data_IF_087142537341
#
_entry.id   IF_087142537341
#
_cell.length_a   1.000
_cell.length_b   1.000
_cell.length_c   1.000
_cell.angle_alpha   90.00
_cell.angle_beta   90.00
_cell.angle_gamma   90.00
#
_symmetry.space_group_name_H-M   'P 1'
#
loop_
_entity.id
_entity.type
_entity.pdbx_description
1 polymer ?
#
# COMPACT_ATOMS: atom_id res chain seq x y z
N UNK A 1 12.99 -6.12 5.75
CA UNK A 1 12.22 -4.84 4.93
C UNK A 1 11.69 -4.99 4.49
N UNK A 2 10.10 -4.23 4.56
CA UNK A 2 9.12 -3.67 3.32
C UNK A 2 9.75 -3.49 2.40
N UNK A 3 9.87 -4.38 1.08
CA UNK A 3 10.76 -3.61 0.35
C UNK A 3 8.97 -3.39 -1.36
N UNK A 4 9.08 -1.82 -1.59
CA UNK A 4 8.53 -1.10 -2.51
C UNK A 4 8.64 -0.83 -3.59
N UNK A 5 9.58 -1.36 -3.95
CA UNK A 5 10.49 -0.69 -5.82
C UNK A 5 8.93 -0.53 -6.72
N UNK A 6 9.53 0.64 -7.69
CA UNK A 6 8.46 1.01 -8.47
C UNK A 6 7.05 1.46 -8.85
N UNK A 7 6.89 2.04 -7.30
CA UNK A 7 5.44 2.11 -7.34
C UNK A 7 4.60 2.78 -8.17
N UNK A 8 3.70 3.16 -8.07
CA UNK A 8 2.57 3.64 -8.70
C UNK A 8 2.81 3.71 -10.07
N UNK A 9 3.25 2.94 -10.85
CA UNK A 9 3.68 1.99 -12.18
C UNK A 9 2.52 2.50 -13.02
N UNK A 10 1.05 2.49 -12.88
CA UNK A 10 0.05 2.68 -13.17
C UNK A 10 -0.62 3.68 -13.43
N UNK A 11 0.01 4.89 -12.52
CA UNK A 11 -0.16 6.14 -12.68
C UNK A 11 0.33 7.07 -14.15
N UNK A 12 2.03 6.07 -14.18
CA UNK A 12 2.22 6.63 -15.56
C UNK A 12 3.22 7.70 -15.49
N UNK A 13 2.98 8.52 -14.23
CA UNK A 13 3.83 10.02 -14.14
C UNK A 13 5.46 9.58 -13.48
N UNK A 14 5.70 8.37 -13.09
CA UNK A 14 7.24 7.59 -12.72
C UNK A 14 7.84 7.27 -14.38
N UNK A 15 8.97 7.61 -14.81
CA UNK A 15 9.33 7.20 -15.93
C UNK A 15 9.55 5.38 -15.77
N UNK A 16 9.25 4.15 -15.04
CA UNK A 16 9.25 3.08 -14.75
C UNK A 16 7.83 2.89 -15.26
N UNK A 17 6.66 3.47 -15.20
CA UNK A 17 5.18 3.12 -15.29
C UNK A 17 5.03 3.93 -17.32
N UNK A 18 5.78 5.03 -17.47
CA UNK A 18 5.77 5.61 -18.80
C UNK A 18 5.15 4.96 -19.49
N UNK A 19 6.07 3.65 -20.24
CA UNK A 19 5.76 2.82 -21.27
C UNK A 19 5.04 1.99 -20.95
N UNK A 20 3.80 1.60 -20.15
CA UNK A 20 2.86 0.96 -20.10
C UNK A 20 3.24 -0.37 -19.49
N UNK A 21 1.89 -1.62 -19.24
CA UNK A 21 2.70 -2.64 -18.20
C UNK A 21 3.81 -3.63 -18.65
N UNK A 22 3.67 -3.67 -20.02
CA UNK A 22 5.05 -4.77 -20.14
C UNK A 22 6.05 -4.37 -20.06
N UNK A 23 6.82 -3.28 -20.70
CA UNK A 23 7.77 -2.72 -20.03
C UNK A 23 7.89 -2.25 -18.55
N UNK A 24 7.06 -2.42 -17.53
CA UNK A 24 7.12 -2.07 -16.57
C UNK A 24 7.53 -3.59 -16.02
N UNK A 25 6.78 -4.59 -16.23
CA UNK A 25 6.93 -6.03 -15.72
C UNK A 25 8.52 -6.51 -16.36
N UNK A 26 8.58 -6.44 -17.23
CA UNK A 26 10.39 -6.43 -17.40
C UNK A 26 11.47 -5.82 -16.35
N UNK A 27 11.50 -4.44 -16.02
CA UNK A 27 11.83 -4.25 -14.97
C UNK A 27 11.67 -4.72 -13.78
N UNK A 28 10.95 -4.96 -13.22
CA UNK A 28 10.31 -5.36 -12.02
C UNK A 28 11.02 -6.64 -12.12
N UNK A 29 10.72 -7.43 -13.20
CA UNK A 29 11.29 -9.09 -13.50
C UNK A 29 13.01 -9.32 -13.18
N UNK A 30 13.29 -7.78 -14.03
CA UNK A 30 15.04 -7.51 -13.75
C UNK A 30 15.50 -7.57 -12.53
N UNK A 31 14.89 -6.46 -11.81
CA UNK A 31 15.20 -5.56 -10.23
C UNK A 31 15.12 -7.10 -9.60
N UNK A 32 13.53 -7.75 -9.25
CA UNK A 32 13.63 -9.28 -8.62
C UNK A 32 14.95 -10.43 -8.33
N UNK A 33 15.21 -10.75 -10.04
CA UNK A 33 16.17 -11.39 -10.46
C UNK A 33 17.64 -10.93 -9.63
N UNK A 34 17.76 -9.71 -9.74
CA UNK A 34 19.17 -8.91 -9.37
C UNK A 34 19.35 -8.98 -7.83
N UNK A 35 18.79 -8.55 -7.47
CA UNK A 35 18.22 -8.37 -5.87
C UNK A 35 18.17 -9.64 -5.25
N UNK A 36 17.35 -10.31 -5.66
CA UNK A 36 16.81 -11.86 -5.16
C UNK A 36 18.38 -13.16 -5.44
N UNK A 37 18.38 -13.08 -6.54
CA UNK A 37 19.24 -14.19 -7.11
C UNK A 37 20.45 -13.97 -7.21
N UNK A 38 20.98 -12.79 -7.90
CA UNK A 38 21.91 -12.73 -7.89
C UNK A 38 22.95 -12.07 -6.61
N UNK A 39 22.26 -10.76 -6.06
CA UNK A 39 22.80 -10.40 -5.07
C UNK A 39 22.12 -11.24 -3.60
N UNK A 40 21.65 -12.14 -3.93
CA UNK A 40 21.32 -13.25 -2.56
C UNK A 40 20.56 -11.95 -1.43
N UNK A 41 19.74 -11.02 -1.42
CA UNK A 41 19.05 -10.49 -0.16
C UNK A 41 17.70 -11.21 -0.33
N UNK A 42 18.03 -11.77 0.70
CA UNK A 42 16.77 -12.73 1.16
C UNK A 42 15.96 -12.65 2.65
N UNK A 43 16.43 -11.02 2.62
CA UNK A 43 15.46 -9.97 3.68
C UNK A 43 14.45 -9.41 2.71
N UNK A 44 14.43 -9.20 1.59
CA UNK A 44 13.51 -8.07 1.34
C UNK A 44 12.28 -9.17 0.90
N UNK A 45 10.58 -8.02 1.70
CA UNK A 45 9.39 -8.83 1.33
C UNK A 45 8.75 -7.81 0.37
N UNK A 46 8.40 -8.33 -0.77
CA UNK A 46 8.51 -7.58 -2.32
C UNK A 46 6.69 -7.28 -2.05
N UNK A 47 6.73 -5.88 -1.72
CA UNK A 47 5.53 -5.16 -1.52
C UNK A 47 5.34 -4.79 -3.15
N UNK A 48 3.84 -5.32 -4.29
CA UNK A 48 3.83 -4.92 -5.44
C UNK A 48 2.81 -3.84 -5.57
N UNK A 49 2.69 -2.83 -6.37
CA UNK A 49 1.75 -1.56 -6.01
C UNK A 49 1.21 -1.19 -7.45
N UNK A 50 0.04 -1.60 -7.68
CA UNK A 50 -1.16 -1.29 -8.93
C UNK A 50 -2.28 -2.29 -8.48
N UNK A 51 -3.72 -1.63 -8.77
CA UNK A 51 -5.09 -2.19 -8.70
C UNK A 51 -5.38 -2.44 -9.94
N UNK A 52 -4.75 -2.02 -10.93
CA UNK A 52 -5.00 -2.54 -12.43
C UNK A 52 -4.81 -3.97 -12.83
N UNK A 53 -5.12 -5.10 -13.33
CA UNK A 53 -5.09 -6.08 -13.48
C UNK A 53 -3.74 -6.36 -15.03
N UNK A 54 -4.09 -4.99 -15.66
CA UNK A 54 -2.76 -5.28 -17.10
C UNK A 54 -1.23 -5.03 -16.02
N UNK A 55 -1.05 -4.51 -14.75
CA UNK A 55 -0.02 -4.46 -14.63
C UNK A 55 0.43 -5.54 -13.83
N UNK A 56 -0.52 -6.55 -13.26
CA UNK A 56 -0.59 -7.59 -12.30
C UNK A 56 1.12 -8.18 -12.98
N UNK A 57 1.70 -8.43 -11.77
CA UNK A 57 3.01 -9.28 -12.15
C UNK A 57 2.67 -10.76 -11.61
N UNK A 58 3.37 -11.60 -11.72
CA UNK A 58 2.89 -13.54 -11.34
C UNK A 58 3.29 -13.50 -9.80
N UNK A 59 2.72 -14.21 -9.49
CA UNK A 59 2.38 -14.49 -8.29
C UNK A 59 3.83 -14.33 -7.18
N UNK A 60 4.47 -15.49 -7.75
CA UNK A 60 6.08 -15.74 -7.22
C UNK A 60 6.70 -14.08 -7.09
N UNK A 61 6.76 -13.04 -7.90
CA UNK A 61 7.35 -11.87 -7.74
C UNK A 61 6.79 -10.84 -6.74
N UNK A 62 5.38 -11.48 -5.87
CA UNK A 62 5.54 -10.29 -4.61
C UNK A 62 4.93 -10.92 -3.40
N UNK A 63 5.06 -10.33 -2.53
CA UNK A 63 4.78 -10.87 -0.83
C UNK A 63 3.40 -10.41 -0.72
N UNK A 64 3.22 -8.71 -1.04
CA UNK A 64 2.27 -8.18 -0.26
C UNK A 64 1.81 -6.92 -1.33
N UNK A 65 0.40 -6.98 -1.66
CA UNK A 65 -0.33 -5.83 -2.61
C UNK A 65 -0.90 -4.53 -2.22
N UNK A 66 0.36 -3.48 -2.32
CA UNK A 66 0.18 -1.91 -1.93
C UNK A 66 -1.29 -1.32 -2.53
N UNK A 67 -1.81 -0.72 -1.60
CA UNK A 67 -2.47 0.38 -2.67
C UNK A 67 -2.17 1.97 -1.91
N UNK A 68 -1.98 2.73 -2.94
CA UNK A 68 -1.49 4.25 -2.25
C UNK A 68 -3.14 4.77 -2.48
N UNK A 69 -3.80 5.51 -1.76
CA UNK A 69 -4.58 6.67 -2.16
C UNK A 69 -4.50 7.94 -1.56
N UNK A 70 -4.93 8.89 -2.26
CA UNK A 70 -4.83 10.16 -1.26
C UNK A 70 -6.29 10.61 -1.48
N UNK A 71 -6.99 10.55 -0.59
CA UNK A 71 -8.45 11.26 -0.38
C UNK A 71 -8.78 12.36 -0.15
N UNK A 72 -9.65 12.99 -0.72
CA UNK A 72 -10.20 14.35 0.19
C UNK A 72 -9.55 14.36 1.88
N UNK A 73 -8.83 15.94 2.03
CA UNK A 73 -9.30 16.38 3.54
C UNK A 73 -10.40 15.88 4.41
N UNK A 74 -10.98 15.28 4.93
CA UNK A 74 -11.62 14.78 5.91
C UNK A 74 -12.80 13.49 5.25
N UNK A 75 -12.11 13.47 4.32
CA UNK A 75 -12.69 11.37 4.08
C UNK A 75 -11.96 10.54 4.66
N UNK A 76 -11.91 10.34 5.83
CA UNK A 76 -11.68 8.55 6.50
C UNK A 76 -12.20 7.10 5.84
N UNK A 77 -13.01 7.58 4.67
CA UNK A 77 -14.22 6.42 4.33
C UNK A 77 -12.88 4.90 4.07
N UNK A 78 -13.38 3.85 4.21
CA UNK A 78 -12.95 2.52 4.20
C UNK A 78 -12.38 2.20 2.81
N UNK A 79 -12.35 3.20 2.26
CA UNK A 79 -11.65 2.22 1.12
C UNK A 79 -11.96 0.83 0.37
N UNK A 80 -13.29 0.54 0.37
CA UNK A 80 -13.65 -0.77 0.41
C UNK A 80 -13.26 -1.33 -1.25
N UNK A 81 -14.28 -0.47 -1.85
CA UNK A 81 -14.30 -0.56 -3.84
C UNK A 81 -12.12 -1.25 -4.20
N UNK A 82 -11.46 0.18 -3.48
CA UNK A 82 -9.90 -0.34 -3.46
C UNK A 82 -9.17 -1.70 -3.32
N UNK A 83 -9.71 -1.78 -1.80
CA UNK A 83 -9.40 -2.89 -0.83
C UNK A 83 -9.70 -4.30 -1.67
N UNK A 84 -10.93 -4.07 -2.39
CA UNK A 84 -11.35 -5.49 -2.81
C UNK A 84 -10.60 -5.94 -4.02
N UNK A 85 -10.47 -4.60 -5.13
CA UNK A 85 -9.49 -4.57 -6.19
C UNK A 85 -7.82 -5.64 -6.10
N UNK A 86 -7.42 -4.67 -4.86
CA UNK A 86 -5.97 -5.72 -4.83
C UNK A 86 -6.26 -6.74 -3.92
N UNK A 87 -7.79 -6.70 -3.45
CA UNK A 87 -7.75 -8.44 -2.35
C UNK A 87 -8.09 -9.54 -4.32
N UNK A 88 -8.69 -9.26 -4.67
CA UNK A 88 -8.62 -9.83 -5.76
C UNK A 88 -7.26 -10.16 -6.69
N UNK A 89 -6.80 -9.44 -7.42
CA UNK A 89 -5.03 -9.37 -7.56
C UNK A 89 -4.46 -10.22 -6.86
N UNK A 90 -4.62 -10.19 -5.76
CA UNK A 90 -4.05 -10.65 -3.97
C UNK A 90 -4.50 -12.29 -4.29
N UNK A 91 -5.90 -12.69 -4.82
CA UNK A 91 -5.99 -13.95 -5.04
C UNK A 91 -6.89 -14.40 -3.83
N UNK A 92 -7.35 -13.42 -2.85
CA UNK A 92 -7.58 -13.63 -1.31
C UNK A 92 -6.25 -14.06 -0.92
N UNK A 93 -5.13 -14.46 -1.88
CA UNK A 93 -3.92 -15.28 -0.71
C UNK A 93 -2.91 -14.79 0.49
N UNK A 94 -2.79 -13.23 -0.26
CA UNK A 94 -2.10 -12.14 0.36
C UNK A 94 -2.13 -11.22 0.87
N UNK A 95 -1.25 -10.57 1.84
CA UNK A 95 -2.21 -9.44 2.65
C UNK A 95 -1.90 -8.28 1.32
N UNK A 96 -3.15 -6.85 1.45
CA UNK A 96 -3.06 -5.75 1.24
C UNK A 96 -2.93 -4.93 2.38
N UNK A 97 -2.13 -4.19 1.70
CA UNK A 97 -1.51 -2.79 2.39
C UNK A 97 -2.10 -1.28 1.51
N UNK A 98 -2.19 -0.83 2.60
CA UNK A 98 -2.75 0.64 2.84
C UNK A 98 -1.41 1.53 2.46
N UNK A 99 -0.27 1.49 1.56
CA UNK A 99 1.02 1.63 1.24
C UNK A 99 1.21 2.45 1.30
N UNK A 100 0.46 4.21 0.81
CA UNK A 100 0.38 5.33 1.13
C UNK A 100 -0.64 5.80 1.28
N UNK A 101 -0.91 6.81 2.30
CA UNK A 101 -2.54 7.31 2.10
C UNK A 101 -2.20 9.47 2.23
N UNK A 102 -3.61 9.69 2.22
CA UNK A 102 -3.23 10.86 2.79
C UNK A 102 -4.35 11.57 4.19
N UNK A 103 -5.64 11.30 4.04
CA UNK A 103 -6.33 10.72 5.32
C UNK A 103 -5.94 9.56 5.58
N UNK A 104 -5.94 9.15 6.82
CA UNK A 104 -5.89 8.13 7.74
C UNK A 104 -7.41 7.58 7.60
N UNK A 105 -7.90 5.89 7.38
CA UNK A 105 -9.16 5.86 6.86
C UNK A 105 -9.61 5.78 8.81
N UNK A 106 -11.00 5.61 9.37
CA UNK A 106 -11.22 5.35 10.37
C UNK A 106 -11.35 3.83 10.59
N UNK A 107 -10.55 3.49 11.92
CA UNK A 107 -10.64 1.91 11.97
C UNK A 107 -11.91 0.97 12.27
N UNK A 108 -12.89 2.09 12.42
CA UNK A 108 -14.07 1.32 12.52
C UNK A 108 -14.57 1.07 11.84
N UNK A 109 -14.57 1.67 11.00
CA UNK A 109 -15.23 2.00 8.97
C UNK A 109 -14.64 0.84 8.40
N UNK A 110 -13.16 1.09 8.85
CA UNK A 110 -12.53 -0.46 8.06
C UNK A 110 -13.12 -1.72 8.44
N UNK A 111 -13.08 -1.81 9.47
CA UNK A 111 -13.71 -3.15 9.94
C UNK A 111 -15.29 -3.41 9.81
N UNK A 112 -16.06 -2.33 9.90
CA UNK A 112 -17.48 -2.65 9.76
C UNK A 112 -17.58 -3.21 7.87
N UNK A 113 -15.90 -2.27 7.39
CA UNK A 113 -16.41 -2.91 5.90
C UNK A 113 -15.93 -4.21 5.29
N UNK A 114 -15.11 -4.88 6.15
CA UNK A 114 -14.15 -5.68 5.95
C UNK A 114 -12.72 -5.30 5.07
N UNK A 115 -12.62 -3.88 5.19
CA UNK A 115 -11.65 -3.59 4.66
C UNK A 115 -10.34 -3.80 5.50
N UNK A 116 -9.52 -4.99 5.38
CA UNK A 116 -8.54 -5.17 6.40
C UNK A 116 -7.14 -4.72 6.25
N UNK A 117 -6.81 -3.94 5.49
CA UNK A 117 -5.43 -3.12 5.55
C UNK A 117 -4.22 -4.12 6.20
N UNK A 118 -3.06 -3.99 6.20
CA UNK A 118 -2.71 -4.48 6.64
C UNK A 118 -1.95 -3.37 7.63
N UNK A 119 -1.61 -2.60 7.00
CA UNK A 119 -1.44 -0.67 7.68
C UNK A 119 -1.78 -0.34 6.67
N UNK A 120 -1.37 1.24 7.47
CA UNK A 120 -1.80 2.99 6.53
C UNK A 120 -0.03 3.26 6.78
N UNK A 121 -0.18 4.12 5.67
CA UNK A 121 1.21 5.06 6.12
C UNK A 121 0.57 6.52 5.39
N UNK A 122 -0.05 7.74 5.95
CA UNK A 122 0.27 8.31 5.79
C UNK A 122 1.86 9.35 5.25
N UNK A 123 1.35 9.91 3.96
CA UNK A 123 2.41 10.47 3.59
C UNK A 123 3.22 11.95 4.81
N UNK A 124 4.10 11.97 4.10
CA UNK A 124 5.25 13.19 4.74
C UNK A 124 4.28 14.45 4.61
N UNK A 125 4.77 15.48 5.76
CA UNK A 125 4.43 16.80 5.26
C UNK A 125 3.08 16.94 5.65
N UNK A 126 2.37 17.54 4.88
CA UNK A 126 1.02 18.40 5.04
C UNK A 126 0.30 17.10 5.41
N UNK A 127 0.05 16.01 5.17
CA UNK A 127 -0.75 14.60 5.79
C UNK A 127 -0.43 14.26 6.81
N UNK A 128 0.67 14.69 7.46
CA UNK A 128 0.85 14.43 9.27
C UNK A 128 0.73 15.78 10.07
N UNK A 129 1.61 16.40 9.61
CA UNK A 129 1.61 17.58 10.33
C UNK A 129 0.55 19.18 10.15
N UNK A 130 -0.47 19.51 9.40
CA UNK A 130 -0.79 20.37 9.04
C UNK A 130 -2.23 20.37 9.91
N UNK A 131 -2.80 19.57 10.52
CA UNK A 131 -3.90 19.28 11.21
C UNK A 131 -5.07 19.28 10.34
N UNK A 132 -5.02 19.43 9.11
CA UNK A 132 -5.96 19.65 8.36
C UNK A 132 -6.67 18.55 7.54
N UNK A 133 -5.62 17.56 7.12
CA UNK A 133 -5.62 16.38 6.51
C UNK A 133 -6.32 15.11 7.24
N UNK A 134 -5.40 15.06 8.40
CA UNK A 134 -5.49 14.60 9.54
C UNK A 134 -5.58 15.29 10.67
N UNK A 135 -6.90 15.80 11.24
CA UNK A 135 -7.32 16.50 12.02
C UNK A 135 -6.57 15.81 13.97
N UNK A 136 -6.23 16.56 14.36
CA UNK A 136 -5.45 15.67 16.01
C UNK A 136 -6.47 15.45 17.02
N UNK A 137 -7.94 15.68 16.65
CA UNK A 137 -8.70 14.58 17.47
C UNK A 137 -8.87 13.32 16.71
N UNK A 138 -8.42 12.85 15.03
CA UNK A 138 -9.10 11.58 14.45
C UNK A 138 -7.53 11.25 14.89
N UNK A 139 -6.14 11.53 14.97
CA UNK A 139 -4.82 10.89 14.89
C UNK A 139 -4.99 10.68 16.70
N UNK A 140 -5.86 11.33 16.90
CA UNK A 140 -5.90 10.80 18.72
C UNK A 140 -6.62 9.20 18.65
N UNK A 141 -8.03 9.24 17.84
CA UNK A 141 -9.20 8.66 17.65
C UNK A 141 -8.37 7.14 17.27
N UNK A 142 -7.85 6.94 16.00
CA UNK A 142 -7.00 5.91 15.68
C UNK A 142 -5.73 5.67 16.04
N UNK A 143 -5.22 6.35 16.80
CA UNK A 143 -3.68 5.91 17.82
C UNK A 143 -4.18 4.99 18.86
N UNK A 144 -5.58 5.17 19.64
CA UNK A 144 -5.79 4.64 20.55
C UNK A 144 -6.72 3.80 20.54
N UNK A 145 -7.14 3.22 19.45
CA UNK A 145 -7.88 2.16 18.49
C UNK A 145 -7.88 0.50 19.39
N UNK A 146 -8.48 0.07 19.90
CA UNK A 146 -7.98 -1.35 19.98
C UNK A 146 -7.40 -1.84 18.74
N UNK A 147 -8.28 -1.80 17.63
CA UNK A 147 -8.36 -2.44 16.17
C UNK A 147 -6.77 -1.53 15.78
N UNK A 148 -5.92 -1.17 16.05
CA UNK A 148 -4.80 -0.34 15.51
C UNK A 148 -3.76 -0.60 16.75
N UNK A 149 -2.45 -1.58 16.05
CA UNK A 149 -1.43 -1.68 16.46
C UNK A 149 -0.37 -0.92 16.27
N UNK A 150 0.44 0.18 17.62
CA UNK A 150 1.00 1.09 17.94
C UNK A 150 2.50 0.58 17.95
N UNK A 151 3.53 1.20 18.20
CA UNK A 151 5.24 0.70 18.18
C UNK A 151 5.00 -0.18 19.66
N UNK A 152 4.40 0.59 20.95
CA UNK A 152 4.17 0.44 22.04
C UNK A 152 3.22 -1.53 22.33
N UNK A 153 2.80 -1.90 21.15
CA UNK A 153 2.22 -2.94 20.87
C UNK A 153 3.00 -4.01 20.08
N UNK A 154 3.66 -3.36 19.58
CA UNK A 154 5.27 -4.62 18.49
C UNK A 154 5.63 -5.32 19.85
N UNK A 155 5.84 -6.73 19.62
CA UNK A 155 6.79 -7.39 20.81
C UNK A 155 8.58 -7.49 19.89
#
# INVERSE_FOLDING_TARGET
>A
MLWRPLHEAEGRWFWWGAKGPESFKKLYYLLYELLTYHYKLNNLIWVWNAIDPDWLVEEEFFDIVGVDFYAPAGDFGPLKFKYDQALELAKGEKPVALTENGPIPDPDLLFDSESYFLWFMPWWGKFVFDGIINPKEHLIKIYNSERVITLEKIN
#
